data_IF_897981863875
#
_entry.id   IF_897981863875
#
_cell.length_a   1.000
_cell.length_b   1.000
_cell.length_c   1.000
_cell.angle_alpha   90.00
_cell.angle_beta   90.00
_cell.angle_gamma   90.00
#
_symmetry.space_group_name_H-M   'P 1'
#
loop_
_entity.id
_entity.type
_entity.pdbx_description
1 polymer ?
#
# COMPACT_ATOMS: atom_id res chain seq x y z
N UNK A 1 -4.01 -21.31 1.59
CA UNK A 1 -4.89 -21.74 3.27
C UNK A 1 -5.37 -21.99 3.40
N UNK A 2 -6.72 -22.40 2.26
CA UNK A 2 -8.29 -22.79 2.88
C UNK A 2 -7.61 -24.61 2.48
N UNK A 3 -6.79 -24.79 1.32
CA UNK A 3 -6.90 -26.12 0.99
C UNK A 3 -6.08 -27.16 2.48
N UNK A 4 -5.13 -26.62 2.90
CA UNK A 4 -4.64 -26.76 4.37
C UNK A 4 -5.17 -26.29 5.51
N UNK A 5 -6.19 -26.02 5.84
CA UNK A 5 -7.21 -25.22 6.81
C UNK A 5 -6.57 -24.70 7.77
N UNK A 6 -5.95 -23.84 6.94
CA UNK A 6 -4.69 -22.84 7.24
C UNK A 6 -6.05 -21.44 7.96
N UNK A 7 -6.82 -21.34 7.41
CA UNK A 7 -7.53 -20.17 8.00
C UNK A 7 -7.34 -19.11 9.33
N UNK A 8 -7.50 -20.20 10.45
CA UNK A 8 -7.40 -19.52 12.17
C UNK A 8 -6.04 -19.74 12.30
N UNK A 9 -5.12 -19.71 11.27
CA UNK A 9 -3.35 -19.22 11.60
C UNK A 9 -2.75 -18.73 10.71
N UNK A 10 -3.32 -18.43 9.35
CA UNK A 10 -2.38 -17.88 8.37
C UNK A 10 -3.33 -16.89 7.68
N UNK A 11 -2.53 -15.46 7.75
CA UNK A 11 -3.28 -14.60 6.85
C UNK A 11 -2.66 -13.86 6.17
N UNK A 12 -3.50 -12.85 4.91
CA UNK A 12 -2.43 -13.03 3.96
C UNK A 12 -1.68 -11.22 4.21
N UNK A 13 -0.38 -10.75 4.02
CA UNK A 13 -0.21 -9.58 3.80
C UNK A 13 -0.51 -9.44 2.16
N UNK A 14 -1.14 -7.96 2.34
CA UNK A 14 -1.63 -7.16 0.75
C UNK A 14 -0.77 -6.43 1.19
N UNK A 15 0.25 -6.28 -0.34
CA UNK A 15 1.20 -5.29 -0.38
C UNK A 15 0.94 -4.44 -1.51
N UNK A 16 0.54 -3.11 -1.49
CA UNK A 16 0.43 -2.69 -2.84
C UNK A 16 1.52 -2.79 -3.98
N UNK A 17 2.58 -2.66 -3.71
CA UNK A 17 3.82 -2.70 -4.57
C UNK A 17 3.83 -3.48 -5.37
N UNK A 18 3.55 -5.21 -4.45
CA UNK A 18 3.98 -6.36 -5.18
C UNK A 18 2.43 -6.59 -5.77
N UNK A 19 1.23 -6.32 -5.54
CA UNK A 19 0.47 -6.21 -6.01
C UNK A 19 -0.07 -5.53 -7.19
N UNK A 20 0.79 -4.28 -7.54
CA UNK A 20 0.97 -3.42 -9.01
C UNK A 20 1.49 -4.40 -9.31
N UNK A 21 2.84 -4.80 -8.94
CA UNK A 21 4.02 -5.75 -9.95
C UNK A 21 3.38 -6.91 -10.64
N UNK A 22 2.16 -7.30 -10.17
CA UNK A 22 1.72 -8.45 -10.74
C UNK A 22 0.14 -8.78 -11.26
N UNK A 23 0.20 -6.90 -11.48
CA UNK A 23 -0.54 -6.54 -12.32
C UNK A 23 -2.16 -6.37 -12.09
N UNK A 24 -1.92 -6.53 -11.01
CA UNK A 24 -3.08 -6.02 -10.11
C UNK A 24 -3.90 -7.72 -9.96
N UNK A 25 -4.94 -7.78 -9.75
CA UNK A 25 -5.54 -8.85 -9.89
C UNK A 25 -6.73 -8.95 -8.51
N UNK A 26 -7.71 -10.24 -8.22
CA UNK A 26 -8.24 -10.24 -7.00
C UNK A 26 -7.51 -10.10 -6.05
N UNK A 27 -8.20 -9.32 -4.72
CA UNK A 27 -8.29 -8.83 -3.76
C UNK A 27 -8.87 -9.78 -2.42
N UNK A 28 -8.51 -10.27 -1.41
CA UNK A 28 -8.76 -11.17 -0.60
C UNK A 28 -8.95 -10.33 0.85
N UNK A 29 -10.27 -9.72 1.07
CA UNK A 29 -9.88 -8.69 2.22
C UNK A 29 -10.13 -9.83 3.69
N UNK A 30 -10.90 -10.70 3.69
CA UNK A 30 -11.37 -11.08 4.47
C UNK A 30 -10.45 -12.02 5.31
N UNK A 31 -9.48 -12.71 4.22
CA UNK A 31 -8.14 -13.29 4.57
C UNK A 31 -6.82 -12.56 4.90
N UNK A 32 -7.38 -11.25 4.77
CA UNK A 32 -6.03 -10.04 4.98
C UNK A 32 -5.44 -9.93 6.41
N UNK A 33 -4.79 -9.86 6.61
CA UNK A 33 -4.43 -9.77 8.12
C UNK A 33 -2.91 -7.98 8.50
N UNK A 34 -2.88 -7.78 7.56
CA UNK A 34 -1.97 -6.59 7.45
C UNK A 34 -1.71 -6.07 6.04
N UNK A 35 -2.07 -4.66 5.82
CA UNK A 35 -1.66 -4.13 4.52
C UNK A 35 -0.59 -3.45 4.74
N UNK A 36 0.23 -3.77 3.59
CA UNK A 36 1.56 -3.16 3.62
C UNK A 36 1.69 -1.91 2.42
N UNK A 37 2.01 -0.43 2.63
CA UNK A 37 1.68 0.44 1.57
C UNK A 37 3.27 1.11 1.42
N UNK A 38 3.23 1.65 0.12
CA UNK A 38 4.84 2.14 -0.60
C UNK A 38 4.07 3.53 -1.92
N UNK A 39 4.90 4.36 -2.20
CA UNK A 39 4.53 4.88 -3.20
C UNK A 39 5.65 4.60 -4.26
N UNK A 40 5.38 4.89 -5.56
CA UNK A 40 6.34 5.10 -6.46
C UNK A 40 5.62 6.03 -7.27
N UNK A 41 6.80 6.80 -7.63
CA UNK A 41 6.82 8.77 -8.20
C UNK A 41 7.83 8.67 -10.01
N UNK A 42 8.38 7.98 -9.79
CA UNK A 42 9.21 7.85 -10.92
C UNK A 42 8.84 7.75 -12.24
N UNK A 43 8.15 8.72 -13.34
CA UNK A 43 7.56 8.85 -14.34
C UNK A 43 8.54 7.85 -15.18
N UNK A 44 9.45 7.65 -15.16
CA UNK A 44 10.40 6.98 -16.14
C UNK A 44 10.71 5.55 -16.08
N UNK A 45 10.04 4.87 -14.77
CA UNK A 45 10.04 3.61 -14.83
C UNK A 45 9.52 2.36 -15.52
N UNK A 46 9.45 1.92 -16.16
CA UNK A 46 8.52 0.79 -16.18
C UNK A 46 8.39 -0.10 -14.67
N UNK A 47 6.61 -0.79 -14.99
CA UNK A 47 6.70 -1.51 -14.02
C UNK A 47 7.53 -2.79 -13.54
N UNK A 48 7.93 -3.40 -14.65
CA UNK A 48 9.06 -4.08 -14.27
C UNK A 48 10.50 -3.68 -14.20
N UNK A 49 11.12 -2.33 -13.95
CA UNK A 49 12.03 -2.09 -13.65
C UNK A 49 11.79 -1.51 -12.17
N UNK A 50 10.35 -1.33 -11.38
CA UNK A 50 10.13 -0.70 -10.05
C UNK A 50 11.46 -1.78 -8.83
N UNK A 51 11.67 -1.50 -8.32
CA UNK A 51 12.19 -2.26 -6.71
C UNK A 51 12.30 -1.64 -5.52
N UNK A 52 12.55 -2.54 -4.92
CA UNK A 52 12.63 -1.79 -3.67
C UNK A 52 13.26 -0.51 -3.12
N UNK A 53 14.23 -0.68 -3.77
CA UNK A 53 14.76 1.39 -3.56
C UNK A 53 13.98 2.39 -4.47
N UNK A 54 12.86 2.15 -4.98
CA UNK A 54 11.91 3.28 -5.40
C UNK A 54 11.15 3.40 -4.56
N UNK A 55 10.49 2.50 -3.44
CA UNK A 55 9.45 2.53 -2.68
C UNK A 55 9.33 3.90 -1.68
N UNK A 56 8.59 4.77 -1.43
CA UNK A 56 8.53 5.82 -0.80
C UNK A 56 7.43 5.85 -0.35
N UNK A 57 6.87 7.04 0.56
CA UNK A 57 6.03 7.47 1.36
C UNK A 57 4.81 7.68 0.46
N UNK A 58 3.79 7.25 0.56
CA UNK A 58 2.23 7.37 -0.79
C UNK A 58 1.76 9.05 -0.73
N UNK A 59 1.98 9.74 -1.29
CA UNK A 59 1.87 10.92 -2.08
C UNK A 59 0.41 10.83 -3.43
N UNK A 60 0.71 12.37 -4.05
CA UNK A 60 -0.40 12.77 -5.02
C UNK A 60 0.42 12.07 -6.43
N UNK A 61 1.57 11.91 -6.29
CA UNK A 61 1.94 11.65 -7.60
C UNK A 61 1.92 9.45 -7.88
N UNK A 62 1.91 9.20 -6.86
CA UNK A 62 1.95 7.33 -7.12
C UNK A 62 1.31 6.96 -8.12
N UNK A 63 1.95 6.25 -8.39
CA UNK A 63 1.73 5.27 -9.79
C UNK A 63 1.29 3.83 -9.45
N UNK A 64 1.37 3.28 -8.28
CA UNK A 64 0.87 2.24 -7.96
C UNK A 64 -0.83 1.94 -7.07
N UNK A 65 -1.17 3.03 -7.71
CA UNK A 65 -2.77 3.29 -7.27
C UNK A 65 -2.88 2.66 -5.87
N UNK A 66 -2.22 4.04 -4.60
CA UNK A 66 -2.25 2.91 -3.18
C UNK A 66 -3.98 3.23 -2.80
N UNK A 67 -4.19 4.47 -3.40
CA UNK A 67 -5.64 5.38 -2.38
C UNK A 67 -6.47 3.98 -3.19
N UNK A 68 -6.69 3.85 -4.56
CA UNK A 68 -7.72 2.70 -4.81
C UNK A 68 -7.59 1.55 -4.43
N UNK A 69 -6.52 0.40 -4.40
CA UNK A 69 -6.29 -0.59 -3.54
C UNK A 69 -6.73 -0.55 -2.06
N UNK A 70 -6.57 0.74 -1.54
CA UNK A 70 -6.89 0.75 0.22
C UNK A 70 -8.71 1.28 -0.21
N UNK A 71 -9.14 1.65 -1.14
CA UNK A 71 -10.47 2.23 -1.47
C UNK A 71 -11.30 0.76 -1.42
N UNK A 72 -10.82 -0.15 -2.15
CA UNK A 72 -11.48 -1.21 -2.71
C UNK A 72 -11.40 -2.31 -1.20
N UNK A 73 -10.07 -2.44 -0.44
CA UNK A 73 -9.93 -3.30 0.54
C UNK A 73 -11.42 -2.92 1.67
N UNK A 74 -11.32 -1.53 2.18
CA UNK A 74 -12.08 -1.15 3.45
C UNK A 74 -13.66 -1.25 2.88
N UNK A 75 -13.96 -0.82 1.72
CA UNK A 75 -15.18 -1.06 0.80
C UNK A 75 -15.68 -2.78 0.89
N UNK A 76 -14.84 -3.58 0.99
CA UNK A 76 -14.91 -4.93 0.60
C UNK A 76 -14.82 -5.49 2.42
N UNK A 77 -14.76 -4.46 3.59
CA UNK A 77 -14.80 -5.16 4.41
C UNK A 77 -13.44 -5.14 5.47
N UNK A 78 -12.16 -4.69 4.74
CA UNK A 78 -11.11 -4.70 5.79
C UNK A 78 -11.10 -3.71 6.29
N UNK A 79 -10.60 -4.23 7.91
CA UNK A 79 -10.64 -3.08 9.22
C UNK A 79 -9.24 -3.35 9.80
N UNK A 80 -8.42 -4.27 9.49
CA UNK A 80 -7.50 -4.14 10.29
C UNK A 80 -5.98 -3.32 9.70
N UNK A 81 -4.75 -3.52 10.61
CA UNK A 81 -3.90 -2.28 10.41
C UNK A 81 -3.33 -2.19 9.01
N UNK A 82 -3.04 -0.94 8.69
CA UNK A 82 -2.27 -0.08 7.27
C UNK A 82 -1.00 0.17 7.39
N UNK A 83 0.04 -0.52 7.08
CA UNK A 83 1.50 0.02 7.95
C UNK A 83 2.30 0.81 6.56
N UNK A 84 3.02 1.50 6.73
CA UNK A 84 4.16 1.69 5.66
C UNK A 84 5.19 0.65 5.51
N UNK A 85 5.45 -0.17 4.35
CA UNK A 85 6.82 -0.30 4.00
C UNK A 85 7.60 0.48 3.07
N UNK A 86 8.34 1.70 3.18
CA UNK A 86 9.30 2.31 2.19
C UNK A 86 10.45 2.19 2.23
N UNK A 87 11.58 1.18 1.16
CA UNK A 87 12.83 0.70 1.29
C UNK A 87 13.51 1.81 0.65
N UNK A 88 13.47 3.26 0.30
CA UNK A 88 14.11 3.77 -0.40
C UNK A 88 14.92 4.71 0.67
N UNK A 89 16.05 4.97 0.38
CA UNK A 89 17.19 5.81 0.99
C UNK A 89 16.80 7.50 1.30
N UNK A 90 15.77 7.70 0.31
CA UNK A 90 15.42 9.17 0.36
C UNK A 90 14.15 9.08 1.61
N UNK A 91 13.68 7.98 2.14
CA UNK A 91 12.48 7.92 3.31
C UNK A 91 13.53 7.42 4.58
N UNK A 92 14.55 6.91 4.51
CA UNK A 92 14.92 6.85 5.46
C UNK A 92 16.11 7.87 6.14
N UNK A 93 16.91 8.70 5.06
CA UNK A 93 17.70 9.99 5.43
C UNK A 93 16.24 11.14 5.60
N UNK A 94 15.07 10.98 5.76
CA UNK A 94 14.36 11.90 5.86
C UNK A 94 14.28 13.05 7.41
N UNK A 95 14.83 13.95 7.22
CA UNK A 95 15.16 14.82 8.78
C UNK A 95 14.28 15.20 9.62
N UNK A 96 13.15 14.92 9.19
CA UNK A 96 12.03 14.98 9.87
C UNK A 96 10.80 13.97 9.63
N UNK A 97 11.51 12.59 9.53
CA UNK A 97 10.16 11.84 9.69
C UNK A 97 8.90 11.55 9.80
N UNK A 98 8.54 12.03 10.87
CA UNK A 98 7.38 12.02 11.61
C UNK A 98 6.49 13.38 10.62
N UNK A 99 6.95 14.33 10.58
CA UNK A 99 6.48 15.18 9.93
C UNK A 99 5.97 14.96 8.77
N UNK A 100 7.39 13.81 7.53
CA UNK A 100 6.54 13.60 6.25
C UNK A 100 5.77 11.88 6.41
N UNK A 101 5.40 11.70 7.51
CA UNK A 101 4.70 10.63 7.76
C UNK A 101 2.76 11.46 8.14
N UNK A 102 2.94 11.96 8.95
CA UNK A 102 2.19 12.97 8.57
C UNK A 102 1.15 13.33 7.84
N UNK A 103 2.00 14.33 6.54
CA UNK A 103 1.61 14.60 5.56
C UNK A 103 1.15 13.59 4.67
N UNK A 104 1.86 12.15 4.84
CA UNK A 104 1.38 11.15 3.95
C UNK A 104 -0.30 10.65 4.47
N UNK A 105 0.01 10.24 5.59
CA UNK A 105 -1.65 10.05 6.46
C UNK A 105 -2.39 10.68 5.65
N UNK A 106 -2.20 12.04 6.52
CA UNK A 106 -3.35 13.08 5.87
C UNK A 106 -3.73 13.05 3.90
N UNK A 107 -2.35 12.95 3.04
CA UNK A 107 -3.02 12.80 1.72
C UNK A 107 -3.72 11.56 1.69
N UNK A 108 -3.52 10.65 2.09
CA UNK A 108 -4.59 9.09 2.08
C UNK A 108 -5.57 9.48 3.17
N UNK A 109 -5.78 9.73 4.13
CA UNK A 109 -7.36 10.36 4.66
C UNK A 109 -8.31 11.21 3.58
N UNK A 110 -7.44 12.02 3.20
CA UNK A 110 -8.12 13.28 2.29
C UNK A 110 -8.76 12.61 1.06
N UNK A 111 -7.99 11.92 0.65
CA UNK A 111 -8.42 11.02 -0.85
C UNK A 111 -9.64 9.85 -0.92
N UNK A 112 -9.33 9.20 0.71
CA UNK A 112 -10.34 8.18 0.76
C UNK A 112 -11.63 8.78 1.05
N UNK A 113 -11.61 10.36 2.12
CA UNK A 113 -13.02 10.50 2.49
C UNK A 113 -13.58 11.05 1.06
N UNK A 114 -12.76 11.95 0.17
CA UNK A 114 -13.68 12.23 -0.63
C UNK A 114 -13.94 11.13 -2.14
N UNK A 115 -13.33 10.14 -1.80
CA UNK A 115 -14.27 8.75 -2.74
C UNK A 115 -15.52 8.40 -2.03
N UNK A 116 -15.25 8.42 -0.55
CA UNK A 116 -16.68 7.72 0.21
C UNK A 116 -17.56 9.13 0.17
N UNK A 117 -17.35 10.27 0.01
CA UNK A 117 -18.44 11.17 -0.21
C UNK A 117 -19.51 11.33 -1.30
#
# INVERSE_FOLDING_TARGET
>A
IQALDGEGTFRIVHDTFHHHLAHGGPIFPAHTGIVHISGVVDPSLSTEQMGDQHRILVDGDDRLGNIQQIAELVAAGYSGPISFEAFSEQVHSEPDPVAALIRSIDFIRSRLTAIAA
#
